data_IF_833498978611
#
_entry.id   IF_833498978611
#
_cell.length_a   1.000
_cell.length_b   1.000
_cell.length_c   1.000
_cell.angle_alpha   90.00
_cell.angle_beta   90.00
_cell.angle_gamma   90.00
#
_symmetry.space_group_name_H-M   'P 1'
#
loop_
_entity.id
_entity.type
_entity.pdbx_description
1 polymer ?
#
# COMPACT_ATOMS: atom_id res chain seq x y z
N UNK A 1 70.75 -35.30 -13.55
CA UNK A 1 69.59 -35.78 -12.16
C UNK A 1 68.96 -35.02 -11.47
N UNK A 2 67.60 -34.65 -11.61
CA UNK A 2 66.95 -33.83 -10.40
C UNK A 2 66.55 -34.16 -9.39
N UNK A 3 66.99 -34.69 -8.21
CA UNK A 3 66.08 -34.72 -7.06
C UNK A 3 65.29 -34.36 -6.35
N UNK A 4 64.11 -34.37 -7.29
CA UNK A 4 62.48 -34.13 -6.48
C UNK A 4 62.47 -34.09 -5.09
N UNK A 5 62.46 -33.28 -4.54
CA UNK A 5 62.25 -33.05 -3.11
C UNK A 5 60.99 -33.14 -2.44
N UNK A 6 60.30 -34.70 -2.11
CA UNK A 6 59.07 -35.05 -1.73
C UNK A 6 58.89 -34.29 -0.21
N UNK A 7 58.02 -33.06 0.08
CA UNK A 7 57.73 -32.49 0.96
C UNK A 7 56.91 -33.71 2.11
N UNK A 8 56.98 -33.66 3.00
CA UNK A 8 56.91 -34.62 3.68
C UNK A 8 55.36 -34.60 3.92
N UNK A 9 54.68 -36.03 3.61
CA UNK A 9 52.72 -35.64 4.34
C UNK A 9 52.73 -35.10 5.53
N UNK A 10 52.44 -34.22 5.96
CA UNK A 10 52.12 -34.36 7.59
C UNK A 10 50.24 -34.66 7.57
N UNK A 11 50.23 -35.30 8.32
CA UNK A 11 48.51 -35.69 8.93
C UNK A 11 48.14 -34.43 9.15
N UNK A 12 47.13 -34.09 9.03
CA UNK A 12 45.99 -32.65 9.51
C UNK A 12 46.13 -33.04 10.74
N UNK A 13 46.00 -31.71 11.90
CA UNK A 13 46.22 -31.63 13.11
C UNK A 13 44.73 -31.80 13.18
N UNK A 14 44.84 -32.56 14.45
CA UNK A 14 43.64 -33.59 15.54
C UNK A 14 43.07 -32.22 16.12
N UNK A 15 42.67 -31.17 15.53
CA UNK A 15 42.18 -29.78 16.02
C UNK A 15 41.04 -30.82 17.03
N UNK A 16 40.73 -30.61 18.10
CA UNK A 16 39.09 -30.75 18.66
C UNK A 16 38.53 -29.86 17.77
N UNK A 17 37.13 -30.48 17.59
CA UNK A 17 35.89 -29.45 17.24
C UNK A 17 35.66 -28.40 17.92
N UNK A 18 36.04 -27.12 17.20
CA UNK A 18 35.32 -25.71 18.15
C UNK A 18 34.40 -25.95 18.35
N UNK A 19 33.86 -26.46 19.95
CA UNK A 19 32.16 -26.67 20.14
C UNK A 19 31.74 -25.52 20.76
N UNK A 20 32.07 -24.00 20.78
CA UNK A 20 32.19 -22.85 21.44
C UNK A 20 30.90 -22.28 20.36
N UNK A 21 31.24 -22.01 18.72
CA UNK A 21 29.87 -21.41 18.16
C UNK A 21 28.26 -22.02 18.01
N UNK A 22 28.60 -23.08 17.96
CA UNK A 22 27.22 -24.16 17.78
C UNK A 22 26.50 -24.26 18.70
N UNK A 23 26.93 -24.19 20.16
CA UNK A 23 26.06 -24.53 21.34
C UNK A 23 24.85 -23.73 21.70
N UNK A 24 24.63 -22.34 21.44
CA UNK A 24 23.54 -21.89 21.90
C UNK A 24 22.62 -22.20 21.01
N UNK A 25 23.01 -22.25 19.39
CA UNK A 25 22.20 -22.37 17.97
C UNK A 25 21.30 -24.19 18.26
N UNK A 26 22.48 -25.01 19.28
CA UNK A 26 21.63 -25.77 19.12
C UNK A 26 20.42 -26.02 20.86
N UNK A 27 20.80 -25.06 21.37
CA UNK A 27 19.63 -24.72 22.74
C UNK A 27 18.52 -24.37 21.80
N UNK A 28 18.99 -23.34 20.62
CA UNK A 28 17.17 -22.52 20.09
C UNK A 28 16.43 -23.65 19.55
N UNK A 29 17.61 -24.35 18.66
CA UNK A 29 16.79 -25.46 18.38
C UNK A 29 15.81 -26.62 18.56
N UNK A 30 16.80 -27.10 20.04
CA UNK A 30 15.74 -27.51 20.69
C UNK A 30 14.27 -27.56 21.26
N UNK A 31 14.63 -25.93 22.04
CA UNK A 31 13.38 -24.94 22.67
C UNK A 31 12.41 -25.30 21.44
N UNK A 32 12.80 -24.60 19.85
CA UNK A 32 11.63 -24.80 18.77
C UNK A 32 11.08 -25.80 17.96
N UNK A 33 12.13 -26.93 18.77
CA UNK A 33 11.65 -28.60 18.46
C UNK A 33 10.71 -28.55 19.64
N UNK A 34 10.84 -28.42 20.55
CA UNK A 34 9.92 -29.07 21.41
C UNK A 34 8.78 -28.07 21.59
N UNK A 35 8.56 -26.61 21.47
CA UNK A 35 7.39 -26.10 21.56
C UNK A 35 6.95 -26.46 20.16
N UNK A 36 7.31 -26.86 18.99
CA UNK A 36 6.45 -27.59 17.90
C UNK A 36 5.95 -28.84 18.28
N UNK A 37 6.64 -29.23 19.36
CA UNK A 37 6.05 -30.81 19.46
C UNK A 37 5.06 -30.90 20.56
N UNK A 38 5.04 -30.02 21.99
CA UNK A 38 4.05 -29.71 22.17
C UNK A 38 2.93 -28.74 21.94
N UNK A 39 3.06 -27.69 20.98
CA UNK A 39 1.72 -27.38 20.07
C UNK A 39 1.00 -28.53 19.41
N UNK A 40 1.92 -29.60 18.68
CA UNK A 40 1.04 -30.53 17.84
C UNK A 40 0.44 -31.60 18.67
N UNK A 41 1.27 -32.22 19.48
CA UNK A 41 0.24 -32.54 20.96
C UNK A 41 -1.31 -32.05 21.49
N UNK A 42 -1.25 -30.31 21.61
CA UNK A 42 -2.15 -29.71 21.67
C UNK A 42 -2.88 -29.86 20.93
N UNK A 43 -2.89 -29.71 20.20
CA UNK A 43 -3.67 -29.40 18.47
C UNK A 43 -4.45 -30.86 18.57
N UNK A 44 -3.47 -31.82 18.48
CA UNK A 44 -3.92 -33.55 18.63
C UNK A 44 -5.11 -34.07 19.60
N UNK A 45 -4.52 -33.59 20.70
CA UNK A 45 -5.59 -33.68 22.16
C UNK A 45 -6.64 -32.80 22.11
N UNK A 46 -6.54 -31.42 21.42
CA UNK A 46 -7.96 -30.48 21.61
C UNK A 46 -9.02 -30.91 19.93
N UNK A 47 -8.73 -31.48 18.92
CA UNK A 47 -8.85 -31.37 17.66
C UNK A 47 -10.06 -31.27 17.75
N UNK A 48 -10.92 -31.39 18.13
CA UNK A 48 -12.44 -31.47 18.01
C UNK A 48 -13.22 -29.99 18.33
N UNK A 49 -12.36 -29.68 19.43
CA UNK A 49 -12.74 -27.99 20.18
C UNK A 49 -12.30 -26.73 18.89
N UNK A 50 -11.27 -27.62 18.48
CA UNK A 50 -10.39 -26.38 17.22
C UNK A 50 -11.90 -26.43 16.09
N UNK A 51 -11.97 -27.87 15.73
CA UNK A 51 -12.54 -27.83 14.25
C UNK A 51 -14.56 -27.35 14.78
N UNK A 52 -14.80 -27.58 15.79
CA UNK A 52 -15.68 -26.29 16.28
C UNK A 52 -15.85 -25.36 16.34
N UNK A 53 -14.72 -24.12 16.87
CA UNK A 53 -14.38 -23.14 16.71
C UNK A 53 -14.11 -22.91 15.09
N UNK A 54 -13.44 -23.37 14.50
CA UNK A 54 -13.17 -22.66 13.21
C UNK A 54 -14.43 -23.46 12.35
N UNK A 55 -15.33 -23.80 12.41
CA UNK A 55 -16.72 -24.50 12.14
C UNK A 55 -17.17 -22.56 12.40
N UNK A 56 -17.51 -22.43 13.67
CA UNK A 56 -18.15 -21.44 14.24
C UNK A 56 -17.60 -20.06 13.65
N UNK A 57 -16.73 -19.94 13.51
CA UNK A 57 -15.43 -18.86 12.94
C UNK A 57 -16.41 -18.45 11.42
N UNK A 58 -16.49 -19.75 10.84
CA UNK A 58 -16.49 -19.64 9.54
C UNK A 58 -17.84 -19.01 9.19
N UNK A 59 -19.02 -19.66 10.08
CA UNK A 59 -20.11 -19.49 9.90
C UNK A 59 -20.63 -18.20 10.19
N UNK A 60 -19.91 -17.72 11.56
CA UNK A 60 -20.06 -15.70 11.73
C UNK A 60 -19.62 -14.96 10.18
N UNK A 61 -18.00 -15.57 9.98
CA UNK A 61 -18.00 -14.53 8.75
C UNK A 61 -18.99 -14.62 7.48
N UNK A 62 -19.50 -16.12 7.35
CA UNK A 62 -20.38 -15.94 6.53
C UNK A 62 -22.19 -15.24 6.56
N UNK A 63 -22.18 -14.85 8.09
CA UNK A 63 -23.46 -14.31 8.68
C UNK A 63 -23.24 -13.00 8.36
N UNK A 64 -21.76 -12.66 8.40
CA UNK A 64 -21.44 -11.06 8.31
C UNK A 64 -21.16 -10.77 7.00
N UNK A 65 -21.07 -11.13 5.76
CA UNK A 65 -21.30 -11.11 4.90
C UNK A 65 -23.20 -11.11 4.19
N UNK A 66 -23.24 -12.17 4.13
CA UNK A 66 -24.96 -12.17 4.20
C UNK A 66 -25.79 -10.81 4.78
N UNK A 67 -25.04 -10.08 5.60
CA UNK A 67 -25.49 -8.60 6.22
C UNK A 67 -24.85 -7.79 5.84
N UNK A 68 -23.81 -7.75 5.12
CA UNK A 68 -23.37 -6.56 4.22
C UNK A 68 -23.90 -6.49 3.37
N UNK A 69 -24.30 -7.90 2.78
CA UNK A 69 -24.96 -7.81 1.12
C UNK A 69 -26.10 -7.22 1.20
N UNK A 70 -26.94 -7.45 2.47
CA UNK A 70 -28.63 -7.49 1.88
C UNK A 70 -28.30 -5.62 2.72
N UNK A 71 -27.62 -5.19 3.27
CA UNK A 71 -27.20 -4.05 3.76
C UNK A 71 -27.57 -3.04 2.76
N UNK A 72 -26.16 -3.68 1.15
CA UNK A 72 -26.24 -2.99 0.41
C UNK A 72 -27.49 -2.98 -1.00
N UNK A 73 -28.12 -4.29 -0.64
CA UNK A 73 -29.47 -4.08 -1.58
C UNK A 73 -30.18 -3.80 -0.45
N UNK A 74 -30.68 -3.25 0.39
CA UNK A 74 -31.16 -2.73 0.62
C UNK A 74 -30.95 -1.10 0.57
N UNK A 75 -29.94 -0.36 0.77
CA UNK A 75 -29.25 0.96 0.07
C UNK A 75 -29.55 1.30 -1.38
N UNK A 76 -29.47 0.38 -2.16
CA UNK A 76 -29.91 0.11 -3.60
C UNK A 76 -31.91 0.22 -3.57
N UNK A 77 -32.05 -0.37 -3.00
CA UNK A 77 -33.73 -0.46 -2.79
C UNK A 77 -34.26 0.91 -2.09
N UNK A 78 -33.49 1.16 -1.03
CA UNK A 78 -34.38 2.39 -0.61
C UNK A 78 -33.13 3.83 -1.55
N UNK A 79 -32.57 3.85 -2.38
CA UNK A 79 -32.18 4.88 -3.03
C UNK A 79 -33.06 5.32 -3.97
N UNK A 80 -33.53 6.64 -4.34
CA UNK A 80 -34.60 7.65 -4.65
C UNK A 80 -33.45 8.57 -5.82
N UNK A 81 -33.01 8.22 -7.42
CA UNK A 81 -32.65 8.62 -8.23
C UNK A 81 -32.46 10.40 -8.25
N UNK A 82 -34.01 10.72 -8.20
CA UNK A 82 -34.47 12.52 -8.37
C UNK A 82 -33.97 13.22 -7.32
N UNK A 83 -34.11 12.43 -6.06
CA UNK A 83 -33.63 13.62 -4.74
C UNK A 83 -32.32 13.48 -4.42
N UNK A 84 -31.95 12.41 -5.09
CA UNK A 84 -30.05 12.23 -4.95
C UNK A 84 -29.55 13.54 -6.16
N UNK A 85 -29.88 13.26 -6.98
CA UNK A 85 -29.60 14.74 -8.06
C UNK A 85 -30.04 16.20 -7.54
N UNK A 86 -31.19 15.67 -6.98
CA UNK A 86 -31.96 17.52 -6.41
C UNK A 86 -30.61 18.04 -5.23
N UNK A 87 -30.47 16.95 -4.31
CA UNK A 87 -29.50 17.23 -3.08
C UNK A 87 -27.90 17.46 -3.65
N UNK A 88 -27.73 17.10 -4.58
CA UNK A 88 -26.40 17.08 -5.44
C UNK A 88 -26.58 18.31 -5.97
N UNK A 89 -27.44 18.42 -6.84
CA UNK A 89 -27.66 19.98 -7.36
C UNK A 89 -27.65 21.35 -6.18
N UNK A 90 -28.46 20.92 -4.90
CA UNK A 90 -28.53 21.81 -4.04
C UNK A 90 -27.40 22.47 -3.73
N UNK A 91 -26.34 21.06 -3.25
CA UNK A 91 -25.39 21.34 -2.97
C UNK A 91 -24.38 21.83 -3.54
N UNK A 92 -24.42 21.60 -4.92
CA UNK A 92 -23.13 22.19 -5.93
C UNK A 92 -23.64 23.89 -6.00
N UNK A 93 -25.04 24.46 -5.71
CA UNK A 93 -24.93 26.10 -5.74
C UNK A 93 -25.19 26.28 -4.24
N UNK A 94 -25.02 25.73 -3.27
CA UNK A 94 -25.04 25.77 -1.69
C UNK A 94 -23.39 26.88 -1.78
N UNK A 95 -23.29 28.24 -1.65
CA UNK A 95 -22.39 29.39 -1.18
C UNK A 95 -21.87 28.45 0.19
N UNK A 96 -20.78 28.22 0.68
CA UNK A 96 -19.94 28.45 1.66
C UNK A 96 -19.82 28.96 2.59
N UNK A 97 -20.45 30.36 2.22
CA UNK A 97 -19.72 31.35 3.33
C UNK A 97 -20.71 32.24 4.74
N UNK A 98 -21.57 31.34 4.84
CA UNK A 98 -22.81 31.38 5.99
C UNK A 98 -23.03 30.63 6.92
N UNK A 99 -22.50 29.11 6.80
CA UNK A 99 -22.82 28.03 8.14
C UNK A 99 -21.84 28.17 8.98
N UNK A 100 -21.76 28.70 9.67
CA UNK A 100 -21.18 28.49 11.20
C UNK A 100 -21.25 27.32 12.03
N UNK A 101 -20.28 26.44 12.48
CA UNK A 101 -20.83 25.49 13.59
C UNK A 101 -21.15 25.39 14.94
N UNK A 102 -21.89 25.03 15.19
CA UNK A 102 -22.19 25.40 16.87
C UNK A 102 -21.63 26.02 17.63
N UNK A 103 -20.23 25.68 17.92
CA UNK A 103 -19.09 26.25 18.59
C UNK A 103 -18.92 27.57 17.93
N UNK A 104 -19.25 28.45 17.05
CA UNK A 104 -19.21 29.90 16.57
C UNK A 104 -17.98 29.88 15.34
N UNK A 105 -17.20 28.38 15.29
CA UNK A 105 -16.34 28.59 14.12
C UNK A 105 -16.70 28.24 12.67
N UNK A 106 -15.83 28.67 12.49
CA UNK A 106 -16.39 28.46 10.44
C UNK A 106 -15.49 26.68 10.34
N UNK A 107 -16.40 26.34 10.00
CA UNK A 107 -16.68 25.14 8.97
C UNK A 107 -16.23 25.53 7.44
N UNK A 108 -14.52 25.08 7.58
CA UNK A 108 -14.14 25.69 6.72
C UNK A 108 -13.53 24.11 6.46
N UNK A 109 -14.39 23.55 4.75
CA UNK A 109 -13.57 22.62 4.07
C UNK A 109 -12.62 22.37 3.56
N UNK A 110 -11.62 21.23 3.38
CA UNK A 110 -10.27 21.09 2.74
C UNK A 110 -10.02 22.30 1.72
N UNK A 111 -8.69 22.93 1.85
CA UNK A 111 -8.87 23.93 0.72
C UNK A 111 -8.68 23.41 -0.52
N UNK A 112 -8.63 22.28 -1.04
CA UNK A 112 -9.11 21.74 -2.16
C UNK A 112 -10.66 21.25 -2.68
N UNK A 113 -11.32 21.92 -1.68
CA UNK A 113 -12.90 21.60 -1.97
C UNK A 113 -13.65 23.40 -2.17
N UNK A 114 -12.82 24.52 -1.64
CA UNK A 114 -13.43 25.81 -1.24
C UNK A 114 -12.77 26.85 -2.88
N UNK A 115 -11.85 26.41 -3.29
CA UNK A 115 -11.41 27.20 -4.10
C UNK A 115 -11.07 26.17 -5.71
N UNK A 116 -11.68 26.74 -6.83
CA UNK A 116 -11.44 25.88 -8.51
C UNK A 116 -9.85 26.29 -8.44
N UNK A 117 -9.59 25.94 -9.35
CA UNK A 117 -8.13 25.98 -9.67
C UNK A 117 -8.11 27.13 -10.56
N UNK A 118 -9.28 27.97 -10.74
CA UNK A 118 -9.12 29.09 -11.54
C UNK A 118 -9.14 30.41 -10.48
N UNK A 119 -9.75 30.31 -9.03
CA UNK A 119 -9.69 30.70 -8.66
C UNK A 119 -8.13 31.31 -7.63
N UNK A 120 -7.30 29.79 -8.08
CA UNK A 120 -6.40 29.86 -7.09
C UNK A 120 -5.38 30.88 -7.85
N UNK A 121 -5.53 30.35 -9.43
CA UNK A 121 -4.77 31.39 -10.27
C UNK A 121 -5.09 32.85 -10.58
N UNK A 122 -6.32 32.75 -10.28
CA UNK A 122 -6.46 34.11 -10.54
C UNK A 122 -7.28 33.94 -12.17
N UNK A 123 -7.51 32.98 -12.66
CA UNK A 123 -7.73 32.44 -14.04
C UNK A 123 -9.61 32.86 -14.50
N UNK A 124 -9.94 33.68 -15.29
CA UNK A 124 -11.32 33.44 -15.32
C UNK A 124 -11.63 32.28 -15.63
N UNK A 125 -12.81 31.60 -15.17
CA UNK A 125 -13.38 30.56 -15.26
C UNK A 125 -14.40 30.43 -16.84
N UNK A 126 -13.69 29.16 -17.25
CA UNK A 126 -13.96 28.86 -18.69
C UNK A 126 -14.43 27.53 -18.71
N UNK A 127 -15.92 27.18 -19.15
CA UNK A 127 -16.16 25.44 -19.45
C UNK A 127 -15.16 24.72 -20.65
N UNK A 128 -14.48 26.26 -21.21
CA UNK A 128 -14.17 25.42 -22.45
C UNK A 128 -12.78 24.94 -22.21
N UNK A 129 -12.42 23.29 -22.48
CA UNK A 129 -11.09 22.91 -22.53
C UNK A 129 -10.78 22.74 -23.81
N UNK A 130 -9.56 23.54 -23.97
CA UNK A 130 -8.74 23.47 -24.81
C UNK A 130 -8.00 22.02 -25.37
N UNK A 131 -8.18 21.56 -26.17
CA UNK A 131 -7.67 20.07 -26.71
C UNK A 131 -6.03 20.37 -26.94
N UNK A 132 -5.99 21.81 -27.12
CA UNK A 132 -4.31 22.03 -27.38
C UNK A 132 -3.91 22.58 -26.56
N UNK A 133 -4.10 23.01 -25.04
CA UNK A 133 -3.41 23.36 -23.89
C UNK A 133 -2.59 21.94 -23.45
N UNK A 134 -0.97 22.16 -23.49
CA UNK A 134 -0.28 21.69 -22.90
C UNK A 134 0.86 20.95 -24.22
N UNK A 135 0.34 21.25 -25.34
CA UNK A 135 0.97 20.90 -26.54
C UNK A 135 2.22 21.95 -27.11
N UNK A 136 3.42 21.49 -27.25
CA UNK A 136 4.24 22.67 -26.76
C UNK A 136 4.10 23.64 -28.38
N UNK A 137 3.81 24.87 -27.72
CA UNK A 137 4.12 25.75 -29.08
C UNK A 137 5.20 26.14 -30.05
N UNK A 138 5.19 26.57 -30.85
CA UNK A 138 6.83 26.76 -32.02
C UNK A 138 8.00 27.50 -30.84
N UNK A 139 7.62 27.96 -29.94
CA UNK A 139 8.61 28.48 -29.34
C UNK A 139 9.36 27.87 -28.28
N UNK A 140 8.08 27.13 -27.41
CA UNK A 140 8.10 26.20 -26.93
C UNK A 140 9.36 24.52 -27.28
N UNK A 141 8.35 24.39 -28.34
CA UNK A 141 9.16 23.04 -29.49
C UNK A 141 11.02 23.74 -29.73
N UNK A 142 10.80 24.81 -29.80
CA UNK A 142 12.42 24.95 -30.20
C UNK A 142 13.49 24.53 -29.07
N UNK A 143 12.70 25.62 -27.10
CA UNK A 143 13.39 25.18 -26.57
C UNK A 143 13.67 23.87 -25.70
N UNK A 144 12.40 22.82 -26.57
CA UNK A 144 12.42 21.30 -26.13
C UNK A 144 14.00 20.68 -26.72
N UNK A 145 13.91 21.34 -28.08
CA UNK A 145 14.89 20.65 -29.20
C UNK A 145 15.90 20.78 -28.39
N UNK A 146 16.12 22.16 -28.38
CA UNK A 146 17.55 22.52 -27.45
C UNK A 146 17.85 21.75 -26.07
N UNK A 147 17.10 21.52 -24.88
CA UNK A 147 16.97 21.15 -24.03
C UNK A 147 17.61 19.05 -24.15
N UNK A 148 17.21 19.13 -25.43
CA UNK A 148 16.71 17.54 -25.96
C UNK A 148 19.00 17.14 -26.48
N UNK A 149 18.77 18.26 -27.51
CA UNK A 149 20.32 18.44 -27.44
C UNK A 149 21.38 18.48 -26.84
N UNK A 150 21.03 19.22 -25.76
CA UNK A 150 22.03 19.54 -24.28
C UNK A 150 21.78 18.16 -23.41
N UNK A 151 20.85 17.31 -22.87
CA UNK A 151 20.89 15.84 -22.41
C UNK A 151 21.50 15.10 -23.35
N UNK A 152 21.34 15.04 -24.53
CA UNK A 152 22.27 13.76 -25.71
C UNK A 152 23.71 14.46 -25.53
N UNK A 153 23.49 15.74 -25.77
CA UNK A 153 26.17 16.20 -25.38
C UNK A 153 26.11 15.05 -23.99
N UNK A 154 24.79 15.72 -22.97
CA UNK A 154 26.04 15.61 -21.71
C UNK A 154 25.71 14.35 -21.50
N UNK A 155 25.07 13.23 -21.76
CA UNK A 155 24.77 12.37 -20.76
C UNK A 155 24.96 10.87 -22.28
N UNK A 156 25.07 11.08 -23.60
CA UNK A 156 25.22 9.96 -24.43
C UNK A 156 25.98 10.22 -24.95
N UNK A 157 26.87 11.20 -25.28
CA UNK A 157 28.45 11.31 -25.92
C UNK A 157 28.24 11.21 -27.16
N UNK A 158 28.19 12.02 -27.81
CA UNK A 158 29.06 12.04 -29.23
C UNK A 158 30.60 12.93 -29.32
#
# INVERSE_FOLDING_TARGET
>A
MVFVVRAPIEAPSKNPPLAIQLAPRLLTIRRKKMKKHKRRKRYDRDFFKYQKYHKEKKLKAEREFIRRMKAHLAELESFKPEQYVEETIAAAKKEWSDDLAPTGRKRYPHWSRLMSLEELYGIPKSDYIDKNAGLAGEEDAAKIKQLKTEYDNKYRGN
#
